data_IF_354522315401
#
_entry.id   IF_354522315401
#
_cell.length_a   1.000
_cell.length_b   1.000
_cell.length_c   1.000
_cell.angle_alpha   90.00
_cell.angle_beta   90.00
_cell.angle_gamma   90.00
#
_symmetry.space_group_name_H-M   'P 1'
#
loop_
_entity.id
_entity.type
_entity.pdbx_description
1 polymer ?
#
# COMPACT_ATOMS: atom_id res chain seq x y z
N UNK A 1 25.05 -24.94 -2.18
CA UNK A 1 24.40 -23.63 -1.72
C UNK A 1 23.51 -22.53 -2.41
N UNK A 2 23.66 -23.21 -3.95
CA UNK A 2 22.32 -22.31 -4.57
C UNK A 2 21.16 -22.31 -4.20
N UNK A 3 20.17 -23.40 -3.71
CA UNK A 3 19.06 -23.79 -2.91
C UNK A 3 18.97 -22.76 -1.69
N UNK A 4 19.55 -22.45 -0.96
CA UNK A 4 19.38 -21.40 0.16
C UNK A 4 18.87 -20.27 -0.32
N UNK A 5 19.79 -19.20 -1.16
CA UNK A 5 19.37 -18.20 -1.74
C UNK A 5 18.29 -17.83 -2.45
N UNK A 6 17.50 -18.66 -2.97
CA UNK A 6 16.39 -18.84 -3.86
C UNK A 6 15.33 -18.77 -2.73
N UNK A 7 15.23 -19.89 -2.04
CA UNK A 7 13.83 -19.93 -1.24
C UNK A 7 13.85 -18.47 -0.30
N UNK A 8 15.17 -18.14 -0.17
CA UNK A 8 14.93 -17.05 1.01
C UNK A 8 14.63 -15.35 -0.24
N UNK A 9 15.11 -15.29 -1.07
CA UNK A 9 14.35 -14.56 -2.46
C UNK A 9 12.93 -14.90 -2.44
N UNK A 10 12.30 -15.97 -2.97
CA UNK A 10 11.27 -16.31 -2.97
C UNK A 10 10.31 -15.82 -1.68
N UNK A 11 10.90 -16.22 -0.32
CA UNK A 11 10.33 -15.41 0.92
C UNK A 11 10.13 -14.15 1.13
N UNK A 12 11.11 -13.50 0.32
CA UNK A 12 11.31 -11.85 0.44
C UNK A 12 10.59 -11.00 -0.50
N UNK A 13 10.53 -11.54 -1.42
CA UNK A 13 9.48 -11.20 -2.38
C UNK A 13 7.79 -11.63 -2.10
N UNK A 14 7.45 -12.41 -1.45
CA UNK A 14 6.05 -12.98 -1.10
C UNK A 14 6.15 -11.95 -0.26
N UNK A 15 6.50 -11.63 1.26
CA UNK A 15 6.57 -10.56 2.06
C UNK A 15 6.54 -9.45 1.33
N UNK A 16 7.31 -8.72 0.46
CA UNK A 16 7.03 -7.27 -0.06
C UNK A 16 5.82 -7.37 -0.93
N UNK A 17 5.31 -8.42 -1.52
CA UNK A 17 3.90 -8.25 -2.28
C UNK A 17 3.03 -8.32 -1.35
N UNK A 18 3.01 -8.89 -0.22
CA UNK A 18 1.72 -9.06 0.85
C UNK A 18 1.63 -7.41 1.87
N UNK A 19 2.53 -6.84 1.64
CA UNK A 19 2.87 -5.48 2.46
C UNK A 19 2.45 -4.25 1.51
N UNK A 20 3.10 -4.90 0.11
CA UNK A 20 2.21 -3.81 -1.25
C UNK A 20 0.55 -4.12 -1.03
N UNK A 21 0.39 -5.30 -0.93
CA UNK A 21 -1.28 -5.36 -0.63
C UNK A 21 -1.91 -4.85 0.29
N UNK A 22 -1.15 -5.05 1.53
CA UNK A 22 -1.76 -4.40 2.71
C UNK A 22 -1.98 -2.87 2.77
N UNK A 23 -0.79 -1.73 2.01
CA UNK A 23 -0.75 -0.87 2.14
C UNK A 23 -1.82 -0.22 0.95
N UNK A 24 -2.07 -0.94 -0.01
CA UNK A 24 -3.07 -1.13 -1.08
C UNK A 24 -4.50 -0.68 -0.59
N UNK A 25 -4.88 -2.06 0.60
CA UNK A 25 -5.72 -2.20 0.97
C UNK A 25 -6.14 -1.14 2.24
N UNK A 26 -5.14 -0.27 3.21
CA UNK A 26 -5.04 0.82 3.72
C UNK A 26 -5.78 1.96 2.79
N UNK A 27 -4.88 2.19 1.56
CA UNK A 27 -4.92 3.23 0.98
C UNK A 27 -6.38 3.45 0.18
N UNK A 28 -6.79 2.46 -0.44
CA UNK A 28 -7.89 2.38 -0.91
C UNK A 28 -9.06 2.55 0.13
N UNK A 29 -9.06 1.97 1.47
CA UNK A 29 -9.88 2.41 2.26
C UNK A 29 -10.24 4.01 3.07
N UNK A 30 -8.66 4.39 3.11
CA UNK A 30 -8.47 5.55 3.40
C UNK A 30 -9.67 6.44 2.19
N UNK A 31 -9.00 6.32 1.27
CA UNK A 31 -9.82 7.20 -0.21
C UNK A 31 -11.17 7.33 -0.43
N UNK A 32 -11.55 6.10 -0.04
CA UNK A 32 -13.04 5.46 0.19
C UNK A 32 -13.77 6.78 1.04
N UNK A 33 -12.91 6.79 2.57
CA UNK A 33 -13.37 7.12 3.73
C UNK A 33 -14.18 6.15 4.41
N UNK A 34 -13.58 4.94 4.15
CA UNK A 34 -14.20 3.34 5.48
C UNK A 34 -13.76 3.66 6.44
N UNK A 35 -15.22 3.30 7.02
CA UNK A 35 -14.59 3.66 8.70
C UNK A 35 -13.55 2.59 9.08
N UNK A 36 -12.81 3.15 10.09
CA UNK A 36 -11.82 1.88 10.50
C UNK A 36 -10.46 2.64 11.05
N UNK A 37 -9.51 1.70 11.97
CA UNK A 37 -8.44 2.47 12.46
C UNK A 37 -7.56 1.75 11.72
N UNK A 38 -6.12 2.58 10.89
CA UNK A 38 -5.40 2.15 9.83
C UNK A 38 -3.98 2.22 10.50
N UNK A 39 -3.15 1.20 10.86
CA UNK A 39 -1.56 1.48 11.40
C UNK A 39 -0.57 0.60 10.23
N UNK A 40 0.32 1.23 10.17
CA UNK A 40 1.73 0.90 9.37
C UNK A 40 2.84 1.62 10.02
N UNK A 41 3.72 0.67 9.66
CA UNK A 41 5.30 0.59 10.52
C UNK A 41 5.97 -0.54 9.77
N UNK A 42 7.09 -0.08 8.93
CA UNK A 42 7.99 -1.06 8.69
C UNK A 42 7.90 -2.51 8.47
N UNK A 43 6.88 -2.88 7.53
CA UNK A 43 6.52 -3.83 6.97
C UNK A 43 5.31 -4.63 7.67
N UNK A 44 5.32 -4.42 9.11
CA UNK A 44 4.13 -4.44 9.72
C UNK A 44 3.04 -3.87 9.03
N UNK A 45 1.73 -3.87 9.04
CA UNK A 45 0.32 -3.17 9.10
C UNK A 45 -0.73 -4.23 9.85
N UNK A 46 -1.72 -2.79 9.81
CA UNK A 46 -2.91 -3.51 10.98
C UNK A 46 -4.17 -2.55 10.36
N UNK A 47 -5.40 -3.30 10.03
CA UNK A 47 -6.48 -2.59 10.29
C UNK A 47 -7.54 -3.52 10.76
N UNK A 48 -8.46 -2.40 11.52
CA UNK A 48 -9.99 -2.32 12.35
C UNK A 48 -11.11 -1.66 11.25
N UNK A 49 -11.21 -2.75 10.87
CA UNK A 49 -12.64 -2.33 9.51
C UNK A 49 -12.02 -1.73 8.12
N UNK A 50 -12.51 -1.16 7.53
CA UNK A 50 -12.44 -0.80 5.94
C UNK A 50 -13.22 -1.59 5.10
N UNK A 51 -12.37 -1.85 3.79
CA UNK A 51 -12.83 -3.31 2.98
C UNK A 51 -11.12 -3.41 2.47
N UNK A 52 -11.99 -4.81 1.70
CA UNK A 52 -10.66 -5.54 0.69
C UNK A 52 -11.18 -4.59 -0.47
N UNK A 53 -9.69 -3.77 -1.56
CA UNK A 53 -9.90 -2.61 -2.56
C UNK A 53 -11.04 -4.06 -3.10
N UNK A 54 -11.76 -3.38 -4.11
CA UNK A 54 -12.38 -4.16 -5.10
C UNK A 54 -11.31 -4.46 -6.99
N UNK A 55 -10.86 -5.15 -7.30
CA UNK A 55 -10.42 -5.34 -8.46
C UNK A 55 -10.93 -6.22 -9.84
N UNK A 56 -12.29 -6.02 -9.85
CA UNK A 56 -13.54 -5.74 -11.10
C UNK A 56 -13.97 -4.43 -11.02
N UNK A 57 -14.43 -3.73 -12.73
CA UNK A 57 -13.09 -4.59 -13.45
C UNK A 57 -12.25 -4.20 -13.41
N UNK A 58 -11.31 -2.95 -12.83
CA UNK A 58 -10.62 -2.77 -12.50
C UNK A 58 -9.52 -2.69 -11.50
N UNK A 59 -8.50 -3.13 -10.98
CA UNK A 59 -7.58 -3.45 -10.24
C UNK A 59 -7.69 -1.43 -9.52
N UNK A 60 -7.83 -1.35 -8.20
CA UNK A 60 -7.16 -0.39 -7.29
C UNK A 60 -5.93 -0.03 -7.29
N UNK A 61 -5.46 1.06 -7.80
CA UNK A 61 -3.58 1.24 -8.33
C UNK A 61 -2.93 1.59 -6.87
N UNK A 62 -3.79 2.47 -6.36
CA UNK A 62 -3.21 3.17 -5.15
C UNK A 62 -2.53 2.91 -4.36
N UNK A 63 -1.67 3.27 -3.98
CA UNK A 63 -0.58 2.53 -2.07
C UNK A 63 -0.52 3.91 -1.24
N UNK A 64 -0.36 3.63 -0.40
CA UNK A 64 0.60 3.93 0.72
C UNK A 64 2.15 4.71 0.73
N UNK A 65 2.38 5.08 -0.07
CA UNK A 65 4.15 5.23 -0.09
C UNK A 65 4.87 6.12 1.41
N UNK A 66 4.68 5.66 2.59
CA UNK A 66 4.94 5.63 3.58
C UNK A 66 6.03 4.45 4.69
N UNK A 67 7.05 4.86 4.92
CA UNK A 67 7.22 3.39 5.94
C UNK A 67 6.53 3.71 7.24
N UNK A 68 5.95 4.69 7.89
CA UNK A 68 4.92 4.56 9.13
C UNK A 68 4.06 5.42 9.11
N UNK A 69 2.91 5.03 9.77
CA UNK A 69 2.03 6.33 9.98
C UNK A 69 0.61 5.39 10.35
N UNK A 70 -0.06 6.51 10.62
CA UNK A 70 -1.44 6.00 11.43
C UNK A 70 -2.73 6.85 10.73
N UNK A 71 -3.89 6.26 10.56
CA UNK A 71 -5.33 6.72 9.84
C UNK A 71 -6.26 6.37 10.55
N UNK A 72 -6.85 7.24 10.94
CA UNK A 72 -8.56 6.98 11.84
C UNK A 72 -9.39 7.51 10.74
N UNK A 73 -10.68 7.11 10.31
CA UNK A 73 -11.66 7.11 9.63
C UNK A 73 -12.81 6.86 10.51
N UNK A 74 -13.61 7.79 10.44
CA UNK A 74 -14.84 7.98 11.72
C UNK A 74 -16.38 7.74 10.09
N UNK A 75 -17.41 7.72 10.69
CA UNK A 75 -18.58 7.21 10.13
C UNK A 75 -18.52 9.19 9.93
N UNK A 76 -19.28 9.46 8.44
CA UNK A 76 -19.28 10.59 8.07
C UNK A 76 -18.64 11.21 7.14
N UNK A 77 -17.43 10.93 6.87
CA UNK A 77 -16.27 11.51 5.73
C UNK A 77 -15.25 11.95 6.42
N UNK A 78 -14.95 11.55 8.29
CA UNK A 78 -13.91 12.41 8.87
C UNK A 78 -12.84 11.59 9.15
N UNK A 79 -11.36 12.18 8.43
CA UNK A 79 -10.22 11.35 8.46
C UNK A 79 -9.66 12.18 9.17
N UNK A 80 -9.11 11.26 9.96
CA UNK A 80 -7.65 11.93 10.91
C UNK A 80 -6.31 10.91 10.09
N UNK A 81 -5.74 11.28 9.98
CA UNK A 81 -4.09 10.62 9.00
C UNK A 81 -2.74 11.43 9.37
N UNK A 82 -2.33 10.79 9.79
CA UNK A 82 -0.41 10.96 9.48
C UNK A 82 0.35 11.05 8.31
N UNK A 83 -0.85 10.20 7.41
CA UNK A 83 -0.16 10.60 6.02
C UNK A 83 -0.60 11.70 5.17
N UNK A 84 0.37 12.12 4.73
CA UNK A 84 0.75 13.33 4.04
C UNK A 84 0.82 13.55 2.23
N UNK A 85 1.10 11.83 1.72
CA UNK A 85 1.57 11.97 0.43
C UNK A 85 0.51 11.59 -0.58
N UNK A 86 1.00 11.44 -2.12
CA UNK A 86 -0.21 10.78 -3.01
C UNK A 86 0.14 9.03 -2.73
N UNK A 87 -1.33 8.79 -3.28
CA UNK A 87 -1.59 7.19 -3.39
C UNK A 87 -1.06 6.95 -4.76
N UNK A 88 -0.64 7.80 -6.04
CA UNK A 88 -0.52 7.51 -7.22
C UNK A 88 0.94 6.85 -6.98
N UNK A 89 1.03 5.66 -8.09
CA UNK A 89 2.29 4.94 -8.43
C UNK A 89 3.30 5.50 -8.41
N UNK A 90 4.58 5.53 -7.82
CA UNK A 90 5.60 6.14 -8.25
C UNK A 90 5.95 5.96 -9.64
N UNK A 91 5.75 6.66 -10.31
CA UNK A 91 6.52 6.96 -11.96
C UNK A 91 7.74 6.35 -11.57
N UNK A 92 8.08 5.18 -12.52
CA UNK A 92 9.49 5.12 -12.91
C UNK A 92 9.82 6.20 -13.99
N UNK A 93 10.92 6.73 -13.49
CA UNK A 93 11.15 7.70 -14.67
C UNK A 93 11.54 7.01 -15.57
N UNK A 94 11.25 6.57 -16.74
CA UNK A 94 11.87 6.47 -18.15
C UNK A 94 13.00 7.32 -18.78
N UNK A 95 13.72 7.59 -18.00
CA UNK A 95 14.95 8.27 -18.28
C UNK A 95 15.34 6.84 -19.58
N UNK A 96 14.48 7.16 -20.31
CA UNK A 96 14.57 7.00 -21.87
C UNK A 96 15.80 8.25 -22.56
N UNK A 97 17.30 7.94 -22.68
CA UNK A 97 18.01 8.85 -23.32
C UNK A 97 16.98 9.01 -25.04
N UNK A 98 15.94 9.53 -25.29
CA UNK A 98 16.00 10.22 -26.94
C UNK A 98 16.86 11.19 -26.80
N UNK A 99 18.06 11.04 -27.38
CA UNK A 99 18.89 12.35 -28.25
C UNK A 99 18.39 11.87 -29.47
N UNK A 100 17.62 13.03 -29.46
CA UNK A 100 17.44 13.12 -31.17
C UNK A 100 18.98 13.72 -31.91
#
# INVERSE_FOLDING_TARGET
MKNISKKFAIARNYASFKENEAMRAIAYSMDLLLPGLYIWLFGFSFRIGGSVPDDVPYKYPGKIHSYSGIALVLPGYRIFTTYQGSYDPKQTSNTGTNSF
#
